data_IF_628465834898
#
_entry.id   IF_628465834898
#
_cell.length_a   1.000
_cell.length_b   1.000
_cell.length_c   1.000
_cell.angle_alpha   90.00
_cell.angle_beta   90.00
_cell.angle_gamma   90.00
#
_symmetry.space_group_name_H-M   'P 1'
#
loop_
_entity.id
_entity.type
_entity.pdbx_description
1 polymer ?
#
# COMPACT_ATOMS: atom_id res chain seq x y z
N UNK A 1 -7.68 -3.07 -9.53
CA UNK A 1 -6.92 -2.29 -8.38
C UNK A 1 -6.50 -0.89 -9.54
N UNK A 2 -7.02 0.21 -8.87
CA UNK A 2 -7.06 1.36 -9.71
C UNK A 2 -6.19 1.49 -10.36
N UNK A 3 -4.81 1.50 -9.31
CA UNK A 3 -3.77 2.22 -9.85
C UNK A 3 -2.71 0.71 -11.01
N UNK A 4 -3.78 0.19 -11.57
CA UNK A 4 -2.96 -1.06 -12.27
C UNK A 4 -3.10 -0.11 -13.56
N UNK A 5 -1.61 -0.04 -13.91
CA UNK A 5 -0.53 -0.27 -15.07
C UNK A 5 -0.02 1.46 -14.95
N UNK A 6 -0.30 2.14 -13.76
CA UNK A 6 0.61 3.09 -13.15
C UNK A 6 1.22 2.86 -11.82
N UNK A 7 1.29 1.40 -11.14
CA UNK A 7 1.74 1.23 -10.17
C UNK A 7 3.53 0.95 -10.05
N UNK A 8 4.16 1.27 -9.20
CA UNK A 8 5.75 1.20 -9.29
C UNK A 8 5.89 0.01 -8.39
N UNK A 9 5.13 -0.61 -7.87
CA UNK A 9 5.40 -2.49 -7.20
C UNK A 9 5.20 -2.96 -8.30
N UNK A 10 4.09 -2.93 -9.50
CA UNK A 10 4.46 -3.77 -10.85
C UNK A 10 5.74 -3.22 -11.79
N UNK A 11 5.77 -1.57 -11.57
CA UNK A 11 7.10 -1.88 -12.82
C UNK A 11 8.23 -1.97 -11.97
N UNK A 12 8.58 -1.85 -11.04
CA UNK A 12 9.93 -2.70 -10.85
C UNK A 12 9.82 -4.11 -10.59
N UNK A 13 8.99 -5.01 -10.00
CA UNK A 13 8.53 -6.29 -10.34
C UNK A 13 8.71 -6.81 -11.83
N UNK A 14 8.40 -6.00 -12.56
CA UNK A 14 8.64 -6.58 -13.62
C UNK A 14 10.42 -5.99 -14.54
N UNK A 15 10.68 -4.75 -14.06
CA UNK A 15 11.86 -4.91 -14.61
C UNK A 15 13.06 -5.32 -14.19
N UNK A 16 12.63 -5.76 -12.35
CA UNK A 16 13.73 -6.64 -11.61
C UNK A 16 13.38 -7.24 -10.96
N UNK A 17 11.65 -7.65 -10.91
CA UNK A 17 11.67 -8.72 -10.07
C UNK A 17 11.26 -10.63 -10.57
N UNK A 18 11.78 -11.52 -10.17
CA UNK A 18 11.65 -13.16 -10.86
C UNK A 18 10.23 -13.25 -11.52
N UNK A 19 9.61 -13.67 -12.19
CA UNK A 19 8.68 -13.94 -13.12
C UNK A 19 8.04 -15.27 -12.48
N UNK A 20 8.24 -15.82 -11.52
CA UNK A 20 7.43 -16.78 -10.84
C UNK A 20 7.90 -16.74 -8.81
N UNK A 21 6.33 -16.96 -8.41
CA UNK A 21 6.25 -16.91 -6.58
C UNK A 21 6.35 -18.50 -6.62
N UNK A 22 7.50 -18.52 -5.19
CA UNK A 22 7.79 -19.50 -4.69
C UNK A 22 6.32 -19.88 -3.50
N UNK A 23 5.96 -18.60 -3.10
CA UNK A 23 5.01 -18.78 -1.82
C UNK A 23 3.30 -19.01 -2.06
N UNK A 24 2.90 -19.96 -1.61
CA UNK A 24 1.72 -20.79 -1.85
C UNK A 24 0.57 -20.95 -0.78
N UNK A 25 1.21 -20.14 0.55
CA UNK A 25 0.56 -20.28 1.17
C UNK A 25 -0.48 -19.52 1.12
N UNK A 26 -1.81 -19.31 2.01
CA UNK A 26 -2.72 -18.24 1.97
C UNK A 26 -2.03 -16.69 2.53
N UNK A 27 -2.15 -15.46 2.00
CA UNK A 27 -1.69 -14.47 2.26
C UNK A 27 -2.66 -13.60 2.85
N UNK A 28 -1.97 -12.95 3.71
CA UNK A 28 -2.68 -12.05 4.75
C UNK A 28 -3.70 -11.35 3.78
N UNK A 29 -4.56 -10.81 4.74
CA UNK A 29 -5.87 -9.66 4.75
C UNK A 29 -5.91 -8.95 5.68
N UNK A 30 -6.24 -7.85 4.99
CA UNK A 30 -6.19 -6.59 6.10
C UNK A 30 -7.81 -5.94 6.28
N UNK A 31 -8.55 -5.36 6.82
CA UNK A 31 -9.27 -4.71 6.29
C UNK A 31 -8.96 -3.29 6.37
N UNK A 32 -10.07 -2.65 5.51
CA UNK A 32 -10.07 -1.02 4.93
C UNK A 32 -10.06 -0.27 5.88
N UNK A 33 -9.20 0.73 6.13
CA UNK A 33 -9.02 1.96 6.92
C UNK A 33 -10.04 2.87 6.56
N UNK A 34 -11.50 3.13 6.93
CA UNK A 34 -11.94 4.31 6.83
C UNK A 34 -11.43 5.74 6.66
N UNK A 35 -11.02 6.36 5.89
CA UNK A 35 -10.34 7.76 5.66
C UNK A 35 -10.99 8.87 5.05
N UNK A 36 -12.38 8.18 5.45
CA UNK A 36 -13.07 9.37 4.75
C UNK A 36 -14.03 9.48 3.31
N UNK A 37 -14.81 10.09 2.67
CA UNK A 37 -15.06 9.80 1.17
C UNK A 37 -14.32 10.10 0.29
N UNK A 38 -13.05 11.08 0.68
CA UNK A 38 -12.36 11.50 -0.19
C UNK A 38 -10.74 10.22 -0.72
N UNK A 39 -10.34 9.32 -0.10
CA UNK A 39 -9.64 8.53 -0.21
C UNK A 39 -9.99 7.26 0.16
N UNK A 40 -9.83 6.55 -0.42
CA UNK A 40 -10.77 5.24 -0.71
C UNK A 40 -9.24 4.40 -0.28
N UNK A 41 -9.25 3.34 0.56
CA UNK A 41 -8.21 2.49 0.85
C UNK A 41 -8.79 0.71 0.47
N UNK A 42 -7.38 0.43 0.23
CA UNK A 42 -7.38 -1.26 0.08
C UNK A 42 -6.15 -1.64 1.36
N UNK A 43 -5.98 -1.76 2.13
CA UNK A 43 -5.14 -2.10 3.05
C UNK A 43 -3.95 -3.08 2.71
N UNK A 44 -5.11 -4.10 2.35
CA UNK A 44 -4.33 -5.69 2.12
C UNK A 44 -3.58 -5.22 1.12
N UNK A 45 -3.58 -4.25 0.26
CA UNK A 45 -2.52 -3.83 -1.00
C UNK A 45 -1.32 -3.15 -0.44
N UNK A 46 -1.28 -2.52 0.22
CA UNK A 46 -0.56 -1.89 1.15
C UNK A 46 0.80 -2.37 1.28
N UNK A 47 1.98 -2.24 1.08
CA UNK A 47 3.22 -2.71 1.12
C UNK A 47 3.83 -2.26 2.70
N UNK A 48 3.80 -1.16 3.70
CA UNK A 48 3.79 -0.39 4.82
C UNK A 48 5.55 0.39 4.70
N UNK A 49 5.19 0.91 3.24
CA UNK A 49 6.49 1.42 3.32
C UNK A 49 6.19 3.23 3.75
N UNK A 50 5.55 3.11 4.78
CA UNK A 50 5.00 4.51 5.77
C UNK A 50 5.49 5.78 5.01
N UNK A 51 4.89 6.12 3.46
CA UNK A 51 4.87 7.41 3.15
C UNK A 51 3.91 8.05 3.52
N UNK A 52 2.80 7.27 3.34
CA UNK A 52 1.26 7.76 3.72
C UNK A 52 1.94 8.26 5.54
N UNK A 53 2.03 7.95 6.30
CA UNK A 53 2.23 8.01 7.66
C UNK A 53 3.04 9.57 7.82
N UNK A 54 4.38 9.27 6.96
CA UNK A 54 5.05 10.53 6.88
C UNK A 54 4.42 11.62 6.96
N UNK A 55 3.72 11.72 5.38
CA UNK A 55 3.24 12.85 4.66
C UNK A 55 1.90 13.18 5.72
N UNK A 56 1.35 12.41 6.62
CA UNK A 56 0.80 12.90 6.90
C UNK A 56 0.97 13.84 8.21
N UNK A 57 1.61 13.24 9.00
CA UNK A 57 2.35 14.25 9.82
C UNK A 57 3.11 14.98 10.06
N UNK A 58 4.32 15.17 9.00
CA UNK A 58 4.89 15.70 8.69
C UNK A 58 4.59 17.01 7.56
N UNK A 59 3.72 16.92 6.19
CA UNK A 59 3.44 17.56 5.31
C UNK A 59 1.93 18.58 5.82
N UNK A 60 1.02 17.32 6.18
CA UNK A 60 -0.53 17.59 6.21
C UNK A 60 -0.33 18.14 8.02
N UNK A 61 0.36 18.01 8.95
CA UNK A 61 -0.05 18.12 10.34
C UNK A 61 -0.56 17.48 10.74
N UNK A 62 -1.11 16.52 10.43
CA UNK A 62 -2.30 15.72 11.21
C UNK A 62 -1.68 14.04 11.37
N UNK A 63 -1.43 13.78 12.81
CA UNK A 63 -1.07 12.29 12.82
C UNK A 63 -2.65 11.65 13.18
N UNK A 64 -3.14 11.20 12.25
CA UNK A 64 -3.93 9.73 12.22
C UNK A 64 -3.94 9.09 12.20
N UNK A 65 -2.42 8.54 10.82
CA UNK A 65 -1.68 6.96 10.74
C UNK A 65 -0.79 7.04 11.55
N UNK A 66 -0.62 5.43 12.01
CA UNK A 66 0.40 5.19 12.34
C UNK A 66 0.53 3.55 12.16
N UNK A 67 2.12 3.11 12.28
CA UNK A 67 2.49 2.24 12.09
C UNK A 67 2.60 1.30 13.33
N UNK A 68 1.91 0.54 13.91
CA UNK A 68 2.29 -0.62 15.11
C UNK A 68 2.89 -1.83 14.77
#
# INVERSE_FOLDING_TARGET
CDQGGECDLQDQAMAYGVDFSRYREPKRAVDDLNLGPLVETHMTRCISCTRCVRFTTEVAGITQMGQT
#
